data_IF_780111754697
#
_entry.id   IF_780111754697
#
_cell.length_a   1.000
_cell.length_b   1.000
_cell.length_c   1.000
_cell.angle_alpha   90.00
_cell.angle_beta   90.00
_cell.angle_gamma   90.00
#
_symmetry.space_group_name_H-M   'P 1'
#
loop_
_entity.id
_entity.type
_entity.pdbx_description
1 polymer ?
#
# COMPACT_ATOMS: atom_id res chain seq x y z
N UNK A 1 -57.12 37.46 -80.12
CA UNK A 1 -56.41 39.13 -79.76
C UNK A 1 -55.46 38.62 -78.70
N UNK A 2 -54.31 38.29 -78.80
CA UNK A 2 -53.20 38.80 -78.54
C UNK A 2 -52.59 39.45 -77.44
N UNK A 3 -51.91 38.78 -76.60
CA UNK A 3 -50.86 39.14 -75.76
C UNK A 3 -50.80 39.06 -74.16
N UNK A 4 -49.94 39.12 -73.23
CA UNK A 4 -48.66 38.17 -73.32
C UNK A 4 -48.21 37.40 -72.09
N UNK A 5 -47.20 36.58 -72.50
CA UNK A 5 -46.59 35.93 -70.81
C UNK A 5 -45.84 36.84 -70.07
N UNK A 6 -45.92 36.76 -69.11
CA UNK A 6 -44.75 37.20 -68.06
C UNK A 6 -44.28 35.61 -67.49
N UNK A 7 -42.67 35.71 -67.78
CA UNK A 7 -42.41 34.26 -67.06
C UNK A 7 -41.83 35.01 -65.81
N UNK A 8 -41.84 34.07 -64.43
CA UNK A 8 -40.86 34.30 -63.18
C UNK A 8 -40.29 33.31 -63.09
N UNK A 9 -39.25 33.76 -63.06
CA UNK A 9 -37.72 32.74 -62.58
C UNK A 9 -38.02 32.17 -61.34
N UNK A 10 -38.34 30.65 -61.00
CA UNK A 10 -38.07 30.17 -59.50
C UNK A 10 -35.94 29.91 -59.42
N UNK A 11 -35.57 30.92 -58.49
CA UNK A 11 -34.25 30.47 -57.83
C UNK A 11 -34.55 29.11 -57.10
N UNK A 12 -34.00 28.09 -57.29
CA UNK A 12 -33.62 26.90 -56.65
C UNK A 12 -32.28 27.85 -55.77
N UNK A 13 -32.32 27.45 -54.56
CA UNK A 13 -31.46 27.41 -53.62
C UNK A 13 -31.02 26.35 -53.09
N UNK A 14 -29.83 26.04 -53.70
CA UNK A 14 -29.32 24.39 -52.97
C UNK A 14 -28.49 25.02 -51.71
N UNK A 15 -29.67 23.84 -50.55
CA UNK A 15 -28.75 24.48 -49.46
C UNK A 15 -27.96 22.79 -48.71
N UNK A 16 -26.02 23.45 -49.63
CA UNK A 16 -25.34 22.47 -49.33
C UNK A 16 -24.95 22.44 -47.73
N UNK A 17 -25.37 20.82 -46.86
CA UNK A 17 -24.77 20.75 -45.98
C UNK A 17 -23.78 20.29 -45.89
N UNK A 18 -22.57 21.42 -45.37
CA UNK A 18 -21.33 20.96 -45.20
C UNK A 18 -20.61 20.23 -43.65
N UNK A 19 -20.80 18.81 -43.81
CA UNK A 19 -20.53 17.60 -42.91
C UNK A 19 -19.16 18.20 -42.32
N UNK A 20 -19.10 19.28 -41.42
CA UNK A 20 -17.65 19.30 -40.73
C UNK A 20 -17.15 18.46 -39.89
N UNK A 21 -16.30 17.54 -40.43
CA UNK A 21 -14.99 16.73 -39.39
C UNK A 21 -14.41 17.48 -38.95
N UNK A 22 -14.81 17.91 -37.28
CA UNK A 22 -14.47 18.85 -36.68
C UNK A 22 -13.16 17.76 -35.96
N UNK A 23 -11.78 18.54 -36.88
CA UNK A 23 -10.72 18.12 -36.85
C UNK A 23 -10.30 19.16 -35.05
N UNK A 24 -10.09 18.07 -34.31
CA UNK A 24 -10.20 19.65 -32.48
C UNK A 24 -8.64 19.73 -32.85
N UNK A 25 -8.43 20.95 -32.74
CA UNK A 25 -7.18 21.90 -32.48
C UNK A 25 -6.24 21.44 -31.88
N UNK A 26 -5.11 20.87 -32.97
CA UNK A 26 -3.70 20.76 -32.48
C UNK A 26 -3.54 20.97 -30.76
N UNK A 27 -3.86 22.22 -30.77
CA UNK A 27 -3.30 22.71 -29.13
C UNK A 27 -4.07 21.90 -27.74
N UNK A 28 -5.11 21.25 -28.68
CA UNK A 28 -6.18 20.22 -27.53
C UNK A 28 -5.53 18.86 -27.04
N UNK A 29 -4.83 18.49 -28.04
CA UNK A 29 -4.11 17.49 -28.45
C UNK A 29 -2.83 17.11 -27.74
N UNK A 30 -2.01 18.37 -27.82
CA UNK A 30 -0.58 18.64 -26.38
C UNK A 30 -1.03 18.79 -25.55
N UNK A 31 -1.99 19.71 -24.57
CA UNK A 31 -2.64 19.76 -23.66
C UNK A 31 -2.66 18.63 -22.84
N UNK A 32 -3.77 17.57 -23.84
CA UNK A 32 -4.01 16.86 -22.83
C UNK A 32 -2.82 15.39 -22.80
N UNK A 33 -1.60 15.16 -23.87
CA UNK A 33 -0.74 14.63 -23.77
C UNK A 33 0.33 15.13 -23.03
N UNK A 34 0.58 16.80 -22.44
CA UNK A 34 0.95 17.05 -21.14
C UNK A 34 0.49 16.58 -19.71
N UNK A 35 -1.24 17.00 -19.83
CA UNK A 35 -1.37 16.28 -18.96
C UNK A 35 -1.33 15.38 -17.89
N UNK A 36 -1.60 14.15 -19.34
CA UNK A 36 -0.90 13.01 -19.31
C UNK A 36 0.30 12.65 -19.01
N UNK A 37 1.55 13.34 -19.25
CA UNK A 37 2.26 12.85 -19.08
C UNK A 37 3.09 13.71 -17.90
N UNK A 38 2.29 14.71 -17.03
CA UNK A 38 2.11 15.21 -15.84
C UNK A 38 1.64 14.72 -14.95
N UNK A 39 0.55 13.65 -15.06
CA UNK A 39 0.00 12.16 -14.42
C UNK A 39 0.83 11.40 -14.20
N UNK A 40 1.83 11.18 -14.98
CA UNK A 40 2.94 9.94 -15.03
C UNK A 40 4.26 10.49 -14.31
N UNK A 41 4.41 11.67 -13.94
CA UNK A 41 5.34 12.17 -13.29
C UNK A 41 5.02 12.57 -11.80
N UNK A 42 3.66 12.42 -11.32
CA UNK A 42 3.08 12.37 -10.02
C UNK A 42 3.80 11.54 -8.92
N UNK A 43 4.14 12.25 -7.51
CA UNK A 43 4.71 11.33 -6.93
C UNK A 43 3.08 10.68 -5.92
N UNK A 44 2.84 9.07 -6.17
CA UNK A 44 1.89 8.80 -5.59
C UNK A 44 2.12 8.42 -4.62
N UNK A 45 3.24 8.35 -3.89
CA UNK A 45 3.54 7.85 -1.98
C UNK A 45 4.46 8.91 -2.08
N UNK A 46 4.10 10.61 -1.79
CA UNK A 46 5.63 11.38 -0.96
C UNK A 46 5.81 10.94 -0.01
N UNK A 47 5.30 10.32 0.88
CA UNK A 47 5.66 9.68 2.28
C UNK A 47 5.03 8.33 2.47
N UNK A 48 5.76 7.99 3.29
CA UNK A 48 5.46 6.45 3.59
C UNK A 48 3.63 6.33 3.82
N UNK A 49 2.99 5.57 2.88
CA UNK A 49 1.21 5.39 3.29
C UNK A 49 1.15 5.06 4.56
N UNK A 50 -0.22 5.72 5.11
CA UNK A 50 -0.21 5.33 6.47
C UNK A 50 -1.95 4.99 6.15
N UNK A 51 -2.50 3.97 6.84
CA UNK A 51 -3.75 3.48 6.83
C UNK A 51 -3.95 2.04 7.72
N UNK A 52 -5.09 1.64 7.91
CA UNK A 52 -5.93 0.32 8.13
C UNK A 52 -6.08 -0.92 6.68
N UNK A 53 -5.69 -1.86 7.29
CA UNK A 53 -5.79 -2.90 6.43
C UNK A 53 -6.56 -3.96 7.07
N UNK A 54 -7.82 -4.68 6.62
CA UNK A 54 -8.43 -5.76 6.93
C UNK A 54 -8.25 -7.21 7.42
N UNK A 55 -6.99 -7.12 6.82
CA UNK A 55 -6.31 -8.94 7.27
C UNK A 55 -6.60 -9.04 8.45
N UNK A 56 -5.65 -8.86 9.74
CA UNK A 56 -4.91 -8.82 10.75
C UNK A 56 -6.52 -9.60 11.69
N UNK A 57 -7.50 -8.49 11.32
CA UNK A 57 -8.50 -8.60 12.31
C UNK A 57 -9.83 -9.37 11.81
N UNK A 58 -9.85 -9.57 10.40
CA UNK A 58 -11.05 -9.88 9.66
C UNK A 58 -10.90 -11.30 8.36
N UNK A 59 -9.26 -11.61 8.58
CA UNK A 59 -8.82 -12.76 7.42
C UNK A 59 -9.58 -12.13 6.30
N UNK A 60 -9.78 -13.17 5.93
CA UNK A 60 -10.30 -13.19 4.35
C UNK A 60 -12.10 -12.93 4.58
N UNK A 61 -12.68 -13.04 5.92
CA UNK A 61 -13.86 -12.92 5.82
C UNK A 61 -14.80 -11.03 6.32
N UNK A 62 -13.57 -10.12 6.00
CA UNK A 62 -14.34 -9.31 6.20
C UNK A 62 -15.67 -8.38 5.25
N UNK A 63 -16.31 -8.01 5.88
CA UNK A 63 -17.76 -7.69 5.49
C UNK A 63 -17.72 -5.86 5.20
N UNK A 64 -18.92 -5.39 4.73
CA UNK A 64 -19.18 -4.27 3.83
C UNK A 64 -19.23 -3.13 5.57
N UNK A 65 -19.97 -4.24 6.77
CA UNK A 65 -19.94 -3.48 7.84
C UNK A 65 -18.91 -2.75 8.41
N UNK A 66 -18.21 -4.20 8.57
CA UNK A 66 -16.72 -3.50 9.35
C UNK A 66 -15.75 -2.66 8.60
N UNK A 67 -15.97 -3.01 7.10
CA UNK A 67 -14.93 -1.74 6.71
C UNK A 67 -15.50 -0.25 6.80
N UNK A 68 -16.76 -0.15 6.84
CA UNK A 68 -17.42 1.19 7.15
C UNK A 68 -17.33 1.46 8.42
N UNK A 69 -17.21 0.27 9.23
CA UNK A 69 -16.84 1.20 10.64
C UNK A 69 -15.80 1.15 11.16
N UNK A 70 -14.36 0.72 10.49
CA UNK A 70 -12.95 1.33 10.89
C UNK A 70 -12.90 2.43 10.07
N UNK A 71 -13.70 2.31 8.57
CA UNK A 71 -13.05 3.80 8.10
C UNK A 71 -13.68 5.21 8.58
N UNK A 72 -14.64 4.73 9.77
CA UNK A 72 -15.56 5.98 10.46
C UNK A 72 -14.80 6.32 11.11
N UNK A 73 -13.77 5.23 11.91
CA UNK A 73 -13.47 5.46 13.13
C UNK A 73 -11.89 5.82 13.06
N UNK A 74 -11.23 5.54 11.72
CA UNK A 74 -10.22 6.09 11.22
C UNK A 74 -10.29 7.65 10.97
N UNK A 75 -11.57 8.28 10.22
CA UNK A 75 -11.96 9.46 10.11
C UNK A 75 -11.71 10.29 11.33
N UNK A 76 -12.67 10.01 12.19
CA UNK A 76 -12.96 11.05 13.13
C UNK A 76 -12.04 10.85 14.53
N UNK A 77 -10.55 9.98 14.19
CA UNK A 77 -9.83 9.73 15.48
C UNK A 77 -8.26 9.66 14.43
N UNK A 78 -8.04 9.58 13.50
CA UNK A 78 -6.80 8.84 12.97
C UNK A 78 -6.70 9.57 12.13
N UNK A 79 -7.17 10.40 11.01
CA UNK A 79 -7.21 10.91 9.73
C UNK A 79 -6.02 12.55 9.92
N UNK A 80 -6.47 13.28 11.12
CA UNK A 80 -5.68 14.43 11.36
C UNK A 80 -4.30 14.17 11.52
N UNK A 81 -3.57 12.92 11.90
CA UNK A 81 -2.65 11.98 11.93
C UNK A 81 -1.80 11.78 10.65
N UNK A 82 -2.85 11.98 9.87
CA UNK A 82 -2.18 11.72 8.40
C UNK A 82 -2.29 10.26 7.93
N UNK A 83 -2.82 9.24 8.41
CA UNK A 83 -3.73 8.08 8.19
C UNK A 83 -5.01 8.19 7.50
N UNK A 84 -5.17 6.93 6.46
CA UNK A 84 -5.86 7.68 5.07
C UNK A 84 -6.23 6.91 4.06
N UNK A 85 -5.85 5.50 4.19
CA UNK A 85 -6.11 4.58 3.30
C UNK A 85 -7.07 3.22 4.05
N UNK A 86 -7.94 3.23 3.42
CA UNK A 86 -8.98 1.88 3.94
C UNK A 86 -8.81 0.70 2.84
N UNK A 87 -8.00 -0.37 3.16
CA UNK A 87 -7.48 -1.24 2.39
C UNK A 87 -8.85 -2.39 3.06
N UNK A 88 -9.05 -3.42 2.14
CA UNK A 88 -10.00 -4.55 1.89
C UNK A 88 -9.21 -5.61 1.31
N UNK A 89 -8.61 -6.44 2.84
CA UNK A 89 -8.05 -7.64 1.85
C UNK A 89 -8.35 -8.59 1.49
N UNK A 90 -7.95 -9.72 1.11
CA UNK A 90 -8.15 -11.04 0.54
C UNK A 90 -9.58 -11.36 1.14
N UNK A 91 -9.27 -12.43 -0.45
CA UNK A 91 -10.96 -13.07 -0.58
C UNK A 91 -12.34 -12.25 -0.72
N UNK A 92 -11.99 -11.07 -1.08
CA UNK A 92 -13.43 -10.52 -0.87
C UNK A 92 -14.49 -10.90 -2.43
N UNK A 93 -13.82 -11.95 -2.57
CA UNK A 93 -14.55 -12.48 -4.43
C UNK A 93 -14.94 -13.89 -4.01
N UNK A 94 -15.05 -13.81 -2.55
CA UNK A 94 -15.63 -15.40 -2.18
C UNK A 94 -16.64 -15.54 -1.58
N UNK A 95 -18.05 -16.51 -1.52
CA UNK A 95 -19.09 -16.02 -0.41
C UNK A 95 -18.82 -16.38 0.83
N UNK A 96 -17.25 -16.85 1.23
CA UNK A 96 -16.97 -17.06 2.73
C UNK A 96 -15.43 -16.59 2.56
N UNK A 97 -14.50 -16.45 3.75
CA UNK A 97 -13.39 -16.20 3.67
C UNK A 97 -12.10 -17.39 3.22
N UNK A 98 -12.83 -18.44 2.86
CA UNK A 98 -12.45 -19.73 2.92
C UNK A 98 -12.38 -19.81 1.23
N UNK A 99 -11.69 -20.57 0.80
CA UNK A 99 -11.78 -20.59 -0.94
C UNK A 99 -12.24 -22.29 -0.74
N UNK A 100 -13.69 -22.09 -0.99
CA UNK A 100 -14.77 -23.13 -1.37
C UNK A 100 -15.94 -22.71 -2.44
N UNK A 101 -15.31 -23.46 -3.96
CA UNK A 101 -16.36 -22.93 -5.10
C UNK A 101 -15.13 -22.26 -5.61
N UNK A 102 -15.88 -22.00 -6.74
CA UNK A 102 -15.86 -20.77 -8.19
C UNK A 102 -15.53 -19.01 -7.13
N UNK A 103 -14.91 -18.40 -7.28
CA UNK A 103 -14.57 -16.73 -7.07
C UNK A 103 -15.79 -16.49 -7.92
N UNK A 104 -16.49 -15.35 -7.79
CA UNK A 104 -17.17 -14.74 -8.13
C UNK A 104 -16.73 -13.59 -8.73
N UNK A 105 -16.67 -13.61 -10.42
CA UNK A 105 -16.21 -13.01 -11.58
C UNK A 105 -17.18 -12.95 -12.47
N UNK A 106 -16.63 -11.39 -13.52
CA UNK A 106 -17.83 -11.36 -14.58
C UNK A 106 -17.31 -11.94 -15.91
N UNK A 107 -17.99 -12.13 -16.91
CA UNK A 107 -17.34 -12.87 -18.27
C UNK A 107 -16.63 -12.51 -19.05
N UNK A 108 -15.28 -11.83 -18.62
CA UNK A 108 -14.10 -12.02 -18.96
C UNK A 108 -13.13 -12.34 -17.53
N UNK A 109 -14.08 -12.83 -16.53
CA UNK A 109 -12.24 -13.40 -16.08
C UNK A 109 -12.20 -12.78 -14.82
N UNK A 110 -12.75 -11.72 -14.58
CA UNK A 110 -12.44 -10.67 -13.29
C UNK A 110 -13.15 -10.52 -12.06
N UNK A 111 -12.42 -10.92 -11.16
CA UNK A 111 -12.69 -10.64 -9.58
C UNK A 111 -14.26 -9.78 -9.59
N UNK A 112 -15.08 -9.61 -9.05
CA UNK A 112 -16.47 -9.18 -8.34
C UNK A 112 -16.43 -9.56 -7.07
N UNK A 113 -16.71 -8.08 -6.05
CA UNK A 113 -17.14 -8.54 -4.50
C UNK A 113 -18.52 -8.97 -4.56
N UNK A 114 -18.60 -10.02 -3.61
CA UNK A 114 -19.76 -10.91 -3.41
C UNK A 114 -20.58 -10.02 -2.27
N UNK A 115 -21.92 -9.77 -3.05
CA UNK A 115 -23.07 -9.06 -2.46
C UNK A 115 -23.40 -9.69 -1.06
N UNK A 116 -23.29 -11.05 -0.85
CA UNK A 116 -23.48 -11.26 0.56
C UNK A 116 -22.14 -11.06 1.51
N UNK A 117 -21.41 -10.49 1.24
CA UNK A 117 -20.55 -9.50 2.66
C UNK A 117 -20.76 -8.31 1.87
N UNK A 118 -20.38 -7.77 0.49
CA UNK A 118 -20.36 -6.38 -0.13
C UNK A 118 -21.57 -5.81 -0.92
N UNK A 119 -23.19 -5.73 0.34
CA UNK A 119 -24.45 -5.71 -0.52
C UNK A 119 -24.77 -4.18 -0.97
N UNK A 120 -23.51 -3.47 -0.94
CA UNK A 120 -23.69 -2.46 -1.76
C UNK A 120 -23.26 -2.66 -3.52
N UNK A 121 -22.25 -3.69 -3.50
CA UNK A 121 -21.97 -4.07 -4.51
C UNK A 121 -22.84 -4.76 -5.95
N UNK A 122 -24.03 -5.07 -5.27
CA UNK A 122 -25.08 -5.62 -6.11
C UNK A 122 -25.62 -4.78 -7.41
N UNK A 123 -26.29 -5.49 -8.50
CA UNK A 123 -26.07 -4.61 -9.75
C UNK A 123 -25.30 -4.28 -10.53
N UNK A 124 -23.64 -5.12 -10.64
CA UNK A 124 -22.41 -4.30 -11.16
C UNK A 124 -21.83 -3.59 -10.85
N UNK A 125 -22.18 -3.24 -9.20
CA UNK A 125 -21.43 -1.73 -8.88
C UNK A 125 -20.11 -1.51 -8.53
N UNK A 126 -19.57 -3.03 -8.70
CA UNK A 126 -18.52 -3.55 -7.67
C UNK A 126 -17.82 -2.85 -6.65
N UNK A 127 -17.11 -2.36 -6.43
CA UNK A 127 -16.95 -1.30 -5.02
C UNK A 127 -16.88 -0.05 -4.92
N UNK A 128 -17.79 0.16 -5.87
CA UNK A 128 -17.82 1.83 -6.52
C UNK A 128 -18.79 2.47 -5.48
N UNK A 129 -19.24 1.94 -4.62
CA UNK A 129 -20.13 2.60 -4.06
C UNK A 129 -19.75 2.81 -2.34
N UNK A 130 -18.64 1.00 -1.66
CA UNK A 130 -17.79 1.70 -0.64
C UNK A 130 -17.10 2.60 -0.68
N UNK A 131 -16.16 2.62 -1.87
CA UNK A 131 -15.29 3.59 -2.11
C UNK A 131 -16.18 4.76 -2.05
N UNK A 132 -17.10 5.36 -3.06
CA UNK A 132 -17.81 6.44 -2.48
C UNK A 132 -17.77 6.90 -1.14
N UNK A 133 -18.15 6.18 -0.46
CA UNK A 133 -18.56 5.92 1.09
C UNK A 133 -17.27 6.40 1.52
N UNK A 134 -15.98 6.05 1.59
CA UNK A 134 -14.68 5.78 1.55
C UNK A 134 -14.07 7.49 1.68
N UNK A 135 -14.33 7.90 0.30
CA UNK A 135 -14.29 8.66 0.04
C UNK A 135 -15.01 10.26 0.61
N UNK A 136 -15.76 9.85 1.07
CA UNK A 136 -16.81 10.62 1.60
C UNK A 136 -16.55 11.12 3.12
N UNK A 137 -15.41 10.54 3.64
CA UNK A 137 -14.82 10.17 4.65
C UNK A 137 -13.70 11.38 4.73
N UNK A 138 -13.11 11.78 3.22
CA UNK A 138 -11.76 12.14 3.15
C UNK A 138 -11.01 11.31 3.06
N UNK A 139 -10.87 9.72 3.09
CA UNK A 139 -10.18 9.06 3.32
C UNK A 139 -10.21 8.30 1.56
N UNK A 140 -9.06 7.47 1.42
CA UNK A 140 -8.58 6.42 -0.18
C UNK A 140 -9.02 5.10 0.16
N UNK A 141 -9.71 4.43 -0.49
CA UNK A 141 -10.16 2.93 -0.97
C UNK A 141 -8.73 2.37 -1.35
N UNK A 142 -8.78 1.27 -0.87
CA UNK A 142 -7.55 -0.07 -1.52
C UNK A 142 -8.67 -1.35 -1.59
N UNK A 143 -8.12 -1.75 -2.12
CA UNK A 143 -8.07 -3.58 -2.20
C UNK A 143 -6.98 -4.24 -2.27
N UNK A 144 -7.15 -5.50 -1.90
CA UNK A 144 -6.32 -6.25 -2.55
C UNK A 144 -6.56 -7.57 -3.88
N UNK A 145 -5.24 -7.69 -4.37
CA UNK A 145 -5.49 -8.74 -5.29
C UNK A 145 -4.83 -9.71 -5.46
N UNK A 146 -5.06 -10.80 -6.35
CA UNK A 146 -3.69 -11.90 -6.47
C UNK A 146 -3.54 -11.73 -7.78
N UNK A 147 -2.04 -12.68 -7.91
CA UNK A 147 -1.39 -11.80 -9.27
C UNK A 147 -2.24 -13.08 -10.20
N UNK A 148 -2.25 -12.68 -11.39
CA UNK A 148 -2.55 -14.04 -12.06
C UNK A 148 -4.38 -13.88 -12.71
N UNK A 149 -4.35 -14.71 -13.52
CA UNK A 149 -5.78 -15.06 -14.03
C UNK A 149 -6.21 -16.34 -13.14
N UNK A 150 -8.08 -15.91 -12.40
CA UNK A 150 -8.55 -17.32 -11.99
C UNK A 150 -8.81 -18.18 -12.68
N UNK A 151 -8.16 -19.27 -11.91
CA UNK A 151 -8.34 -20.58 -12.36
C UNK A 151 -9.44 -21.32 -13.05
N UNK A 152 -11.05 -20.70 -12.93
CA UNK A 152 -12.13 -20.84 -13.13
C UNK A 152 -12.39 -20.01 -14.41
N UNK A 153 -11.83 -19.08 -14.54
CA UNK A 153 -11.64 -18.35 -16.02
C UNK A 153 -10.95 -19.00 -16.69
N UNK A 154 -9.86 -19.60 -16.56
CA UNK A 154 -9.06 -20.86 -17.49
C UNK A 154 -9.80 -21.75 -18.15
N UNK A 155 -10.58 -22.27 -16.95
CA UNK A 155 -11.53 -23.89 -17.13
C UNK A 155 -12.52 -23.29 -17.85
N UNK A 156 -13.41 -22.15 -17.68
CA UNK A 156 -14.08 -21.68 -18.69
C UNK A 156 -13.94 -20.97 -19.98
N UNK A 157 -12.78 -20.64 -20.25
CA UNK A 157 -12.10 -20.49 -21.35
C UNK A 157 -12.61 -19.11 -21.57
N UNK A 158 -12.57 -18.41 -20.24
CA UNK A 158 -13.34 -17.28 -20.70
C UNK A 158 -12.63 -16.11 -21.88
N UNK A 159 -13.30 -15.11 -22.47
CA UNK A 159 -13.08 -13.91 -23.53
C UNK A 159 -12.15 -13.29 -22.74
N UNK A 160 -10.62 -12.91 -23.45
CA UNK A 160 -9.94 -11.64 -22.98
C UNK A 160 -10.90 -10.25 -23.52
N UNK A 161 -10.62 -9.33 -22.77
CA UNK A 161 -11.97 -8.44 -23.47
C UNK A 161 -10.80 -7.49 -24.10
N UNK A 162 -11.48 -6.94 -25.46
CA UNK A 162 -10.71 -6.36 -26.09
C UNK A 162 -9.81 -6.94 -27.21
N UNK A 163 -9.92 -8.62 -27.23
CA UNK A 163 -9.21 -9.36 -27.95
C UNK A 163 -9.66 -10.12 -28.71
N UNK A 164 -9.08 -11.46 -29.69
CA UNK A 164 -9.74 -12.19 -30.04
C UNK A 164 -9.34 -13.23 -28.97
N UNK A 165 -8.33 -13.12 -28.16
CA UNK A 165 -7.93 -14.60 -27.40
C UNK A 165 -8.71 -14.70 -26.28
N UNK A 166 -8.78 -15.88 -25.60
CA UNK A 166 -9.35 -16.35 -24.32
C UNK A 166 -8.18 -16.53 -23.39
N UNK A 167 -8.86 -17.10 -21.96
CA UNK A 167 -8.11 -17.42 -21.17
C UNK A 167 -7.16 -18.58 -21.19
N UNK A 168 -7.32 -19.36 -21.70
CA UNK A 168 -6.33 -20.46 -22.21
C UNK A 168 -5.31 -20.21 -22.96
N UNK A 169 -5.46 -19.27 -23.89
CA UNK A 169 -4.42 -18.37 -24.31
C UNK A 169 -3.42 -17.93 -23.64
N UNK A 170 -3.77 -17.39 -22.73
CA UNK A 170 -2.72 -16.61 -21.95
C UNK A 170 -2.18 -16.98 -20.60
N UNK A 171 -3.03 -18.28 -20.03
CA UNK A 171 -2.00 -18.78 -19.02
C UNK A 171 -1.18 -19.24 -19.11
N UNK A 172 -0.10 -19.39 -17.67
CA UNK A 172 0.84 -20.07 -17.50
C UNK A 172 0.50 -21.16 -16.40
N UNK A 173 0.31 -22.13 -16.69
CA UNK A 173 -0.71 -23.39 -15.89
C UNK A 173 0.59 -24.28 -15.29
N UNK A 174 1.86 -23.15 -14.97
CA UNK A 174 3.12 -24.06 -14.40
C UNK A 174 3.48 -22.91 -13.59
N UNK A 175 2.81 -21.44 -13.46
CA UNK A 175 2.97 -20.51 -12.84
C UNK A 175 2.08 -20.31 -11.50
N UNK A 176 2.28 -21.52 -10.66
CA UNK A 176 0.87 -20.73 -9.70
C UNK A 176 1.84 -20.32 -8.29
N UNK A 177 0.65 -20.11 -7.54
CA UNK A 177 0.90 -19.55 -5.88
C UNK A 177 1.13 -20.99 -5.34
N UNK A 178 2.21 -21.35 -4.44
CA UNK A 178 2.07 -22.25 -3.47
C UNK A 178 1.48 -22.62 -2.37
N UNK A 179 0.58 -21.10 -1.82
CA UNK A 179 -0.03 -21.10 -0.47
C UNK A 179 -2.31 -20.73 -0.97
N UNK A 180 -1.88 -20.45 -2.29
CA UNK A 180 -3.25 -20.35 -2.72
C UNK A 180 -3.61 -20.93 -4.66
N UNK A 181 -4.74 -22.02 -4.39
CA UNK A 181 -5.10 -23.03 -5.60
C UNK A 181 -6.15 -21.64 -6.61
N UNK A 182 -6.32 -20.63 -6.09
CA UNK A 182 -7.07 -19.70 -6.26
C UNK A 182 -6.41 -19.02 -8.00
N UNK A 183 -5.49 -18.97 -8.34
CA UNK A 183 -4.92 -18.11 -9.81
C UNK A 183 -4.28 -19.54 -10.43
N UNK A 184 -3.85 -19.02 -11.66
CA UNK A 184 -2.69 -18.87 -12.72
C UNK A 184 -1.68 -18.35 -12.92
N UNK A 185 -0.71 -17.89 -13.17
CA UNK A 185 0.29 -16.71 -13.55
C UNK A 185 -0.79 -16.36 -15.10
N UNK A 186 -0.02 -15.43 -15.44
CA UNK A 186 -0.47 -14.60 -16.84
C UNK A 186 0.71 -14.60 -17.78
N UNK A 187 0.84 -15.66 -18.96
CA UNK A 187 1.86 -14.77 -20.08
C UNK A 187 2.01 -13.51 -20.31
N UNK A 188 2.28 -13.02 -20.02
CA UNK A 188 2.28 -10.73 -20.40
C UNK A 188 2.86 -10.79 -21.07
N UNK A 189 4.22 -11.68 -21.92
CA UNK A 189 4.81 -11.35 -23.41
C UNK A 189 4.07 -11.67 -24.50
N UNK A 190 2.82 -11.87 -24.44
CA UNK A 190 1.19 -11.74 -25.65
C UNK A 190 0.58 -10.46 -24.77
N UNK A 191 0.44 -10.07 -26.20
CA UNK A 191 -0.21 -9.05 -25.95
C UNK A 191 -1.42 -8.87 -25.44
N UNK A 192 -2.17 -9.97 -25.28
CA UNK A 192 -3.90 -10.43 -24.80
C UNK A 192 -3.16 -10.60 -22.65
N UNK A 193 -2.11 -10.92 -22.69
CA UNK A 193 -2.11 -11.29 -21.26
C UNK A 193 -1.24 -9.53 -20.85
N UNK A 194 -1.35 -8.62 -21.39
CA UNK A 194 -1.01 -7.21 -21.49
C UNK A 194 -2.74 -6.27 -21.20
N UNK A 195 -3.36 -6.97 -22.32
CA UNK A 195 -4.96 -6.53 -22.49
C UNK A 195 -5.86 -7.03 -21.20
N UNK A 196 -4.94 -8.17 -20.37
CA UNK A 196 -6.38 -8.33 -19.23
C UNK A 196 -5.50 -7.96 -18.18
N UNK A 197 -4.73 -7.60 -18.02
CA UNK A 197 -4.08 -6.57 -16.89
C UNK A 197 -4.44 -4.94 -16.88
N UNK A 198 -4.62 -4.40 -18.37
CA UNK A 198 -5.55 -3.64 -18.37
C UNK A 198 -6.61 -3.29 -18.27
N UNK A 199 -7.44 -4.49 -18.34
CA UNK A 199 -8.76 -4.54 -18.18
C UNK A 199 -9.24 -4.75 -16.51
N UNK A 200 -8.29 -5.36 -16.33
CA UNK A 200 -8.45 -5.03 -14.32
C UNK A 200 -8.30 -3.76 -13.88
N UNK A 201 -7.00 -2.92 -14.31
CA UNK A 201 -7.10 -1.54 -13.77
C UNK A 201 -7.99 -0.68 -14.49
N UNK A 202 -8.63 -1.17 -15.38
CA UNK A 202 -9.73 -0.04 -15.52
C UNK A 202 -11.21 -0.39 -14.89
N UNK A 203 -11.32 -1.75 -14.94
CA UNK A 203 -11.95 -2.21 -13.59
C UNK A 203 -11.99 -1.45 -12.39
N UNK A 204 -10.80 -1.44 -11.89
CA UNK A 204 -10.16 -0.98 -10.46
C UNK A 204 -10.62 0.48 -10.84
N UNK A 205 -10.38 1.47 -11.38
CA UNK A 205 -10.07 2.37 -11.52
C UNK A 205 -11.73 3.02 -11.56
N UNK A 206 -12.51 2.57 -12.35
CA UNK A 206 -13.83 2.50 -12.60
C UNK A 206 -14.62 2.30 -10.65
N UNK A 207 -14.31 1.72 -10.03
CA UNK A 207 -14.30 1.84 -8.74
C UNK A 207 -14.30 2.68 -7.95
N UNK A 208 -13.42 3.66 -8.24
CA UNK A 208 -12.46 4.51 -7.76
C UNK A 208 -11.49 4.23 -6.58
N UNK A 209 -10.89 2.99 -6.97
CA UNK A 209 -9.55 2.16 -6.26
C UNK A 209 -8.48 3.26 -6.32
N UNK A 210 -7.74 3.70 -5.26
CA UNK A 210 -6.57 4.24 -5.07
C UNK A 210 -5.20 3.91 -4.08
N UNK A 211 -6.32 2.39 -3.92
CA UNK A 211 -4.22 1.79 -3.37
C UNK A 211 -4.84 0.33 -4.35
N UNK A 212 -3.81 -0.31 -4.24
CA UNK A 212 -4.03 -1.97 -4.35
C UNK A 212 -2.68 -2.72 -4.15
N UNK A 213 -3.04 -3.57 -3.10
CA UNK A 213 -1.85 -4.46 -2.47
C UNK A 213 -2.10 -5.40 -3.12
N UNK A 214 -1.42 -5.88 -4.34
CA UNK A 214 -1.16 -7.11 -5.36
C UNK A 214 0.15 -8.04 -4.28
N UNK A 215 -0.56 -9.69 -4.16
CA UNK A 215 -0.08 -10.70 -3.75
C UNK A 215 0.53 -11.69 -4.50
N UNK A 216 1.36 -12.49 -4.38
CA UNK A 216 2.36 -13.57 -4.86
C UNK A 216 2.76 -12.81 -5.95
N UNK A 217 3.20 -12.03 -5.83
CA UNK A 217 4.09 -11.06 -6.31
C UNK A 217 5.63 -10.81 -6.63
N UNK A 218 6.63 -10.46 -5.06
CA UNK A 218 7.64 -9.89 -4.96
C UNK A 218 8.81 -10.86 -4.38
N UNK A 219 7.82 -11.88 -3.80
CA UNK A 219 8.38 -13.00 -2.82
C UNK A 219 10.06 -13.71 -3.81
N UNK A 220 10.81 -13.91 -3.00
CA UNK A 220 12.13 -13.78 -3.34
C UNK A 220 11.98 -15.94 -3.81
N UNK A 221 12.83 -16.34 -4.23
CA UNK A 221 12.98 -18.12 -4.63
C UNK A 221 13.07 -18.29 -3.11
N UNK A 222 12.19 -18.95 -2.50
CA UNK A 222 12.16 -19.88 -1.78
C UNK A 222 12.74 -21.78 -2.03
N UNK A 223 12.89 -22.62 -1.14
CA UNK A 223 13.28 -23.97 -1.59
C UNK A 223 12.26 -24.66 -2.09
N UNK A 224 10.91 -24.04 -2.35
CA UNK A 224 9.49 -24.62 -2.78
C UNK A 224 9.28 -23.96 -4.36
N UNK A 225 10.48 -23.32 -4.54
CA UNK A 225 10.28 -22.62 -6.21
C UNK A 225 9.87 -21.59 -6.44
N UNK A 226 9.12 -20.81 -5.31
CA UNK A 226 8.76 -19.48 -5.71
C UNK A 226 9.73 -18.54 -6.15
N UNK A 227 8.93 -17.80 -7.42
CA UNK A 227 9.87 -17.00 -8.43
C UNK A 227 9.59 -15.29 -8.20
N UNK A 228 10.27 -14.45 -8.21
CA UNK A 228 9.62 -13.06 -8.04
C UNK A 228 9.38 -12.62 -9.82
N UNK A 229 7.99 -12.19 -9.98
CA UNK A 229 6.96 -12.42 -10.99
C UNK A 229 7.35 -10.60 -11.69
N UNK A 230 8.70 -10.49 -11.81
CA UNK A 230 8.88 -9.27 -12.59
C UNK A 230 8.00 -8.92 -13.70
N UNK A 231 7.72 -9.85 -14.77
CA UNK A 231 7.21 -9.55 -15.60
C UNK A 231 5.80 -8.78 -16.03
N UNK A 232 4.99 -9.69 -14.70
CA UNK A 232 3.63 -9.30 -14.14
C UNK A 232 3.47 -8.76 -13.42
N UNK A 233 4.87 -7.96 -12.57
CA UNK A 233 4.51 -6.75 -11.97
C UNK A 233 4.53 -5.20 -12.82
N UNK A 234 5.30 -5.30 -14.00
CA UNK A 234 5.67 -4.34 -14.60
C UNK A 234 4.80 -4.29 -15.50
N UNK A 235 3.67 -5.74 -16.19
CA UNK A 235 2.22 -5.01 -16.84
C UNK A 235 1.42 -4.81 -15.95
N UNK A 236 0.85 -5.52 -14.86
CA UNK A 236 0.31 -4.59 -14.09
C UNK A 236 0.79 -3.21 -13.74
N UNK A 237 1.66 -2.61 -13.36
CA UNK A 237 1.97 -1.45 -13.11
C UNK A 237 1.65 -0.40 -14.63
N UNK A 238 1.94 -0.89 -15.60
CA UNK A 238 1.89 -0.50 -17.08
C UNK A 238 0.09 -0.04 -17.24
N UNK A 239 -0.74 -1.05 -16.86
CA UNK A 239 -1.84 -1.28 -16.96
C UNK A 239 -2.53 0.49 -16.10
N UNK A 240 -2.50 0.00 -14.79
CA UNK A 240 -2.75 0.89 -14.12
C UNK A 240 -1.98 2.56 -14.25
N UNK A 241 -0.57 2.96 -15.10
CA UNK A 241 -0.64 4.00 -15.79
C UNK A 241 -1.66 4.37 -16.85
N UNK A 242 -1.89 3.57 -17.07
CA UNK A 242 -3.06 4.32 -18.56
C UNK A 242 -4.68 3.57 -17.96
N UNK A 243 -4.83 3.13 -16.98
CA UNK A 243 -6.14 2.84 -16.35
C UNK A 243 -6.57 4.56 -16.17
N UNK A 244 -6.09 5.79 -16.76
CA UNK A 244 -6.61 7.20 -16.38
C UNK A 244 -7.03 7.30 -15.12
N UNK A 245 -6.65 6.92 -13.87
CA UNK A 245 -6.64 6.76 -12.81
C UNK A 245 -4.93 6.76 -11.29
N UNK A 246 -4.91 7.38 -11.12
CA UNK A 246 -3.61 7.58 -10.20
C UNK A 246 -3.75 6.19 -9.21
N UNK A 247 -3.12 5.32 -9.21
CA UNK A 247 -3.20 4.24 -7.51
C UNK A 247 -1.81 3.87 -7.21
N UNK A 248 -1.52 3.83 -6.29
CA UNK A 248 -0.75 3.41 -5.37
C UNK A 248 -0.45 1.67 -5.69
N UNK A 249 0.70 1.19 -5.66
CA UNK A 249 0.77 -0.33 -6.28
C UNK A 249 1.52 -0.70 -4.59
N UNK A 250 1.23 -1.44 -4.06
CA UNK A 250 1.79 -2.22 -3.00
C UNK A 250 2.42 -3.65 -3.21
N UNK A 251 3.35 -4.35 -3.38
CA UNK A 251 3.75 -5.57 -3.34
C UNK A 251 4.01 -6.57 -2.58
N UNK A 252 3.41 -7.66 -2.57
CA UNK A 252 3.32 -8.62 -1.46
C UNK A 252 3.48 -10.17 -1.99
N UNK A 253 3.66 -11.55 -1.24
CA UNK A 253 4.33 -11.20 0.00
C UNK A 253 5.88 -11.11 -0.27
N UNK A 254 6.16 -10.78 0.97
CA UNK A 254 7.73 -10.56 0.65
C UNK A 254 8.90 -11.66 1.32
N UNK A 255 9.97 -12.10 1.93
CA UNK A 255 10.90 -10.97 1.41
C UNK A 255 11.27 -11.03 -0.40
N UNK A 256 11.27 -9.65 -0.33
CA UNK A 256 11.63 -8.96 -1.85
C UNK A 256 13.27 -8.97 -1.86
N UNK A 257 14.15 -9.66 -3.15
CA UNK A 257 15.63 -9.18 -2.88
C UNK A 257 15.88 -7.83 -3.10
N UNK A 258 17.03 -7.63 -2.85
CA UNK A 258 17.71 -6.25 -2.76
C UNK A 258 18.25 -6.42 -4.55
N UNK A 259 18.85 -7.74 -5.10
CA UNK A 259 19.07 -7.60 -6.74
C UNK A 259 17.89 -7.27 -7.29
N UNK A 260 16.55 -7.73 -6.95
CA UNK A 260 15.03 -7.16 -7.33
C UNK A 260 14.72 -5.94 -7.04
N UNK A 261 16.08 -4.32 -6.54
CA UNK A 261 15.40 -3.63 -6.05
C UNK A 261 15.09 -2.46 -7.15
N UNK A 262 15.70 -2.17 -8.29
CA UNK A 262 15.92 -1.35 -9.27
C UNK A 262 14.34 -1.81 -9.73
N UNK A 263 13.78 -2.78 -10.06
CA UNK A 263 12.64 -3.19 -10.60
C UNK A 263 11.49 -3.18 -9.40
N UNK A 264 11.47 -3.18 -8.35
CA UNK A 264 10.43 -2.79 -7.44
C UNK A 264 10.39 -1.12 -7.39
N UNK A 265 11.10 -0.48 -7.39
CA UNK A 265 11.61 1.38 -7.22
C UNK A 265 10.67 1.54 -8.80
N UNK A 266 10.96 1.29 -9.73
CA UNK A 266 10.42 1.29 -11.06
C UNK A 266 9.34 1.39 -11.12
N UNK A 267 8.79 0.10 -10.63
CA UNK A 267 7.33 -0.18 -10.68
C UNK A 267 6.28 -0.19 -9.52
N UNK A 268 6.26 -0.35 -8.31
CA UNK A 268 5.36 0.38 -7.74
C UNK A 268 5.67 0.85 -6.32
N UNK A 269 5.25 1.65 -5.48
CA UNK A 269 5.16 2.83 -4.58
C UNK A 269 5.74 1.86 -3.22
N UNK A 270 5.52 0.39 -2.90
CA UNK A 270 5.90 -0.20 -1.55
C UNK A 270 5.65 -1.47 -2.07
N UNK A 271 6.81 -2.59 -1.39
CA UNK A 271 7.03 -3.65 -1.59
C UNK A 271 7.61 -3.94 -0.28
N UNK A 272 6.84 -5.74 0.06
CA UNK A 272 7.46 -6.40 1.67
C UNK A 272 8.90 -6.82 1.48
N UNK A 273 9.47 -6.41 2.10
CA UNK A 273 10.53 -6.77 2.70
C UNK A 273 10.97 -8.45 3.58
N UNK A 274 10.25 -8.92 4.13
CA UNK A 274 9.84 -9.65 5.22
C UNK A 274 8.39 -10.29 4.58
N UNK A 275 8.63 -11.91 4.80
CA UNK A 275 7.54 -12.66 4.72
C UNK A 275 6.37 -11.81 6.26
N UNK A 276 5.17 -12.43 6.01
CA UNK A 276 3.82 -12.19 6.71
C UNK A 276 4.67 -11.95 8.17
N UNK A 277 4.39 -10.95 8.84
CA UNK A 277 4.63 -10.83 10.26
C UNK A 277 3.42 -11.03 11.45
N UNK A 278 3.58 -11.68 12.32
CA UNK A 278 2.60 -11.61 13.35
C UNK A 278 3.25 -10.88 14.68
N UNK A 279 2.40 -11.02 15.71
CA UNK A 279 2.24 -10.15 17.10
C UNK A 279 3.34 -11.46 17.80
N UNK A 280 4.53 -11.85 17.30
CA UNK A 280 5.73 -12.07 18.13
C UNK A 280 7.24 -11.25 18.37
N UNK A 281 7.61 -11.67 19.23
CA UNK A 281 9.12 -10.61 19.54
C UNK A 281 9.98 -11.26 18.18
N UNK A 282 10.50 -13.07 18.45
CA UNK A 282 10.77 -13.50 16.64
C UNK A 282 10.89 -12.61 15.63
N UNK A 283 9.90 -12.40 15.74
CA UNK A 283 9.58 -12.27 14.02
C UNK A 283 10.04 -10.61 14.26
N UNK A 284 8.85 -10.09 15.14
CA UNK A 284 9.83 -8.22 14.57
C UNK A 284 11.45 -8.19 15.41
N UNK A 285 11.82 -9.09 16.11
CA UNK A 285 13.52 -8.99 16.11
C UNK A 285 13.81 -9.21 14.50
N UNK A 286 13.68 -9.80 13.63
CA UNK A 286 13.76 -10.79 12.34
C UNK A 286 14.03 -9.17 11.21
N UNK A 287 13.15 -8.11 11.74
CA UNK A 287 12.58 -6.74 11.04
C UNK A 287 13.73 -6.04 11.41
N UNK A 288 15.02 -5.94 12.20
CA UNK A 288 16.09 -5.09 12.16
C UNK A 288 17.29 -5.40 11.31
N UNK A 289 17.17 -6.42 11.27
CA UNK A 289 18.11 -7.75 9.82
C UNK A 289 17.63 -6.60 8.20
N UNK A 290 15.99 -6.62 7.72
CA UNK A 290 15.51 -6.62 6.83
C UNK A 290 15.50 -5.18 6.82
N UNK A 291 14.98 -4.21 7.87
CA UNK A 291 15.21 -2.81 7.94
C UNK A 291 16.20 -2.41 7.44
N UNK A 292 17.54 -3.21 8.08
CA UNK A 292 18.96 -2.45 7.66
C UNK A 292 19.64 -2.61 6.22
N UNK A 293 19.05 -3.97 5.70
CA UNK A 293 19.34 -4.06 4.24
C UNK A 293 18.81 -3.55 2.74
N UNK A 294 17.57 -2.98 3.61
CA UNK A 294 16.83 -1.72 2.54
C UNK A 294 16.98 -0.32 3.28
N UNK A 295 17.66 0.10 4.00
CA UNK A 295 17.52 1.49 4.54
C UNK A 295 17.90 2.46 3.28
N UNK A 296 18.78 2.14 2.32
CA UNK A 296 19.24 3.03 1.83
C UNK A 296 18.54 3.30 0.39
N UNK A 297 17.15 2.52 -0.09
CA UNK A 297 16.16 2.33 -0.86
C UNK A 297 14.94 3.34 -0.58
N UNK A 298 14.69 3.62 1.07
CA UNK A 298 13.54 4.25 1.09
C UNK A 298 13.48 5.96 0.55
N UNK A 299 12.44 6.24 0.15
CA UNK A 299 12.36 7.43 -0.31
C UNK A 299 11.25 7.42 -1.23
N UNK A 300 10.76 8.85 -1.76
CA UNK A 300 9.69 9.02 -1.88
C UNK A 300 8.69 8.24 -3.36
N UNK A 301 7.93 7.87 -3.18
CA UNK A 301 7.55 6.64 -3.98
C UNK A 301 7.71 5.37 -4.17
N UNK A 302 9.29 5.25 -2.97
CA UNK A 302 10.12 4.13 -2.52
C UNK A 302 9.91 3.35 -1.14
N UNK A 303 8.96 2.88 -0.89
CA UNK A 303 8.65 2.97 0.48
C UNK A 303 8.69 0.87 1.04
N UNK A 304 10.16 0.45 1.08
CA UNK A 304 10.44 -1.08 1.80
C UNK A 304 9.56 -1.35 2.80
N UNK A 305 8.59 -2.59 2.70
CA UNK A 305 7.67 -2.34 3.92
C UNK A 305 8.19 -3.33 4.56
N UNK A 306 7.58 -3.02 5.84
CA UNK A 306 7.94 -4.22 6.72
C UNK A 306 6.95 -5.11 7.44
N UNK A 307 6.26 -4.53 6.83
CA UNK A 307 4.49 -5.28 6.79
C UNK A 307 3.45 -4.20 7.88
N UNK A 308 2.33 -4.86 7.93
CA UNK A 308 1.31 -4.47 8.54
C UNK A 308 1.55 -4.02 10.43
N UNK A 309 0.64 -3.93 11.28
CA UNK A 309 1.30 -3.17 12.24
C UNK A 309 0.03 -4.48 13.46
N UNK A 310 0.65 -5.64 13.90
CA UNK A 310 0.11 -6.61 14.13
C UNK A 310 -0.43 -5.90 16.03
N UNK A 311 -1.57 -4.86 15.81
CA UNK A 311 -1.73 -3.87 17.31
C UNK A 311 -2.95 -4.07 17.62
N UNK A 312 -3.29 -3.75 18.68
CA UNK A 312 -4.82 -3.66 19.51
C UNK A 312 -5.59 -5.36 19.50
N UNK A 313 -7.03 -4.90 19.13
CA UNK A 313 -7.92 -6.79 19.00
C UNK A 313 -7.78 -7.02 17.04
N UNK A 314 -7.20 -8.50 17.43
CA UNK A 314 -6.52 -8.99 16.09
C UNK A 314 -7.67 -10.51 16.18
N UNK A 315 -7.78 -10.71 14.69
CA UNK A 315 -8.58 -12.50 14.66
C UNK A 315 -10.11 -12.11 15.13
N UNK A 316 -10.67 -10.80 14.65
CA UNK A 316 -12.13 -11.25 15.16
C UNK A 316 -12.94 -12.19 14.24
N UNK A 317 -12.28 -12.78 13.04
CA UNK A 317 -12.91 -13.10 12.22
C UNK A 317 -11.79 -13.72 10.77
N UNK A 318 -12.44 -14.80 10.58
CA UNK A 318 -11.48 -15.48 9.16
C UNK A 318 -10.11 -16.27 9.59
N UNK A 319 -10.18 -16.66 11.20
CA UNK A 319 -9.18 -17.79 11.72
C UNK A 319 -9.81 -18.54 13.27
N UNK A 320 -9.04 -18.97 13.26
CA UNK A 320 -9.59 -20.55 13.91
C UNK A 320 -8.99 -20.58 15.38
N UNK A 321 -8.48 -19.68 15.79
CA UNK A 321 -7.78 -19.53 17.37
C UNK A 321 -8.56 -18.31 17.74
N UNK A 322 -9.41 -17.43 16.94
CA UNK A 322 -10.13 -16.61 17.81
C UNK A 322 -10.11 -15.00 18.22
N UNK A 323 -10.53 -14.34 18.25
CA UNK A 323 -10.30 -13.10 18.77
C UNK A 323 -9.44 -12.71 20.03
N UNK A 324 -8.25 -11.96 20.18
CA UNK A 324 -7.17 -11.56 21.18
C UNK A 324 -6.46 -10.26 20.87
N UNK A 325 -6.23 -9.73 21.91
CA UNK A 325 -5.40 -8.63 21.89
C UNK A 325 -3.89 -9.01 21.01
N UNK A 326 -3.11 -8.13 21.05
CA UNK A 326 -1.56 -8.29 20.28
C UNK A 326 -1.01 -8.74 21.61
N UNK A 327 -0.27 -10.20 21.35
CA UNK A 327 0.37 -10.95 22.10
C UNK A 327 1.85 -9.70 22.37
N UNK A 328 2.54 -9.06 21.58
CA UNK A 328 3.22 -8.03 22.10
C UNK A 328 3.26 -7.46 23.06
N UNK A 329 4.35 -7.29 24.32
CA UNK A 329 4.00 -6.41 25.24
C UNK A 329 4.36 -4.96 24.99
N UNK A 330 4.01 -3.92 25.98
CA UNK A 330 4.03 -2.55 25.33
C UNK A 330 5.65 -2.28 25.03
N UNK A 331 6.59 -2.89 25.94
CA UNK A 331 8.02 -2.38 25.25
C UNK A 331 7.75 -3.24 23.71
N UNK A 332 7.50 -4.06 23.72
CA UNK A 332 7.66 -4.85 22.00
C UNK A 332 7.12 -3.69 21.14
N UNK A 333 5.95 -3.58 21.52
CA UNK A 333 4.76 -2.49 20.61
C UNK A 333 5.78 -1.08 20.41
N UNK A 334 6.03 -0.89 21.10
CA UNK A 334 7.10 0.94 21.18
C UNK A 334 7.92 0.69 20.73
N UNK A 335 8.42 -0.86 20.64
CA UNK A 335 9.67 -0.93 19.51
C UNK A 335 9.48 -1.27 18.10
N UNK A 336 8.03 -2.04 17.87
CA UNK A 336 7.81 -2.15 16.37
C UNK A 336 7.32 -0.58 15.59
N UNK A 337 6.77 0.61 16.70
CA UNK A 337 6.69 1.33 16.04
C UNK A 337 7.62 2.84 15.98
N UNK A 338 8.61 2.53 16.48
CA UNK A 338 10.24 3.19 16.46
C UNK A 338 10.83 2.73 15.72
N UNK A 339 11.08 1.61 15.47
CA UNK A 339 11.71 0.79 14.18
C UNK A 339 10.75 1.16 12.44
N UNK A 340 9.10 0.76 12.56
CA UNK A 340 9.02 1.17 11.72
C UNK A 340 9.14 2.93 11.01
N UNK A 341 8.68 3.43 12.52
CA UNK A 341 9.28 5.60 12.31
C UNK A 341 10.85 5.34 11.42
N UNK A 342 11.51 5.19 12.66
CA UNK A 342 12.76 5.53 11.97
C UNK A 342 13.25 4.77 10.95
N UNK A 343 12.84 3.61 10.34
CA UNK A 343 12.87 3.14 9.27
C UNK A 343 12.06 3.81 7.98
N UNK A 344 11.05 4.53 8.39
CA UNK A 344 9.91 4.80 7.38
C UNK A 344 9.34 3.70 6.59
N UNK A 345 8.55 2.74 7.17
CA UNK A 345 8.44 1.98 6.92
C UNK A 345 6.93 2.63 6.67
N UNK A 346 5.87 2.05 5.44
CA UNK A 346 4.36 2.39 5.64
C UNK A 346 3.87 1.96 6.67
N UNK A 347 2.92 2.71 7.35
CA UNK A 347 2.40 2.35 8.53
C UNK A 347 0.99 2.38 8.36
N UNK A 348 0.59 0.46 8.16
CA UNK A 348 -0.78 -0.06 8.28
C UNK A 348 -1.07 -1.01 9.26
N UNK A 349 -2.44 0.06 10.16
CA UNK A 349 -3.19 -0.80 11.39
C UNK A 349 -3.61 -1.99 10.56
N UNK A 350 -3.28 -3.49 11.17
CA UNK A 350 -4.18 -4.69 10.83
C UNK A 350 -5.02 -4.88 12.21
N UNK A 351 -4.97 -4.07 13.45
CA UNK A 351 -6.84 -4.40 13.99
C UNK A 351 -7.68 -3.86 14.12
N UNK A 352 -8.77 -4.06 15.16
CA UNK A 352 -9.95 -3.75 14.61
C UNK A 352 -9.93 -2.26 15.24
N UNK A 353 -10.36 -0.96 14.49
CA UNK A 353 -10.23 0.18 14.83
C UNK A 353 -11.42 0.80 15.66
N UNK A 354 -12.57 0.25 15.68
CA UNK A 354 -13.59 0.53 17.08
C UNK A 354 -13.22 0.10 18.37
N UNK A 355 -12.51 -0.88 18.31
CA UNK A 355 -12.37 -1.90 19.70
C UNK A 355 -10.83 -1.14 20.21
N UNK A 356 -10.40 -0.19 19.60
CA UNK A 356 -8.82 0.07 20.02
C UNK A 356 -8.77 0.32 21.60
N UNK A 357 -7.75 0.04 22.15
CA UNK A 357 -7.44 0.51 23.33
C UNK A 357 -6.77 1.71 23.79
N UNK A 358 -6.79 2.67 24.88
CA UNK A 358 -6.02 3.72 24.83
C UNK A 358 -4.68 3.56 24.84
N UNK A 359 -3.64 2.49 24.73
CA UNK A 359 -2.30 2.53 24.78
C UNK A 359 -2.11 2.72 23.46
N UNK A 360 -2.79 1.63 22.19
CA UNK A 360 -2.64 1.45 21.08
C UNK A 360 -3.53 2.72 20.31
N UNK A 361 -4.30 3.40 21.31
CA UNK A 361 -4.54 4.39 20.13
C UNK A 361 -3.30 4.98 20.30
N UNK A 362 -3.03 5.65 21.66
CA UNK A 362 -1.88 6.59 22.07
C UNK A 362 -0.34 6.67 21.43
N UNK A 363 -0.23 5.20 20.75
CA UNK A 363 0.97 4.45 19.44
C UNK A 363 0.75 5.08 18.14
N UNK A 364 -0.33 5.21 17.77
CA UNK A 364 -1.03 5.77 16.40
C UNK A 364 -1.16 7.41 16.56
N UNK A 365 -1.49 7.66 17.54
CA UNK A 365 -1.49 9.30 17.65
C UNK A 365 -0.59 10.06 18.06
N UNK A 366 0.79 9.61 18.41
CA UNK A 366 2.17 10.05 19.15
C UNK A 366 2.58 10.85 17.37
N UNK A 367 2.21 12.24 17.12
CA UNK A 367 3.00 13.42 16.27
C UNK A 367 4.17 13.31 16.38
N UNK A 368 5.01 13.35 17.72
CA UNK A 368 5.95 13.67 17.48
C UNK A 368 7.20 11.88 16.95
N UNK A 369 6.18 10.98 17.28
CA UNK A 369 6.98 9.50 16.45
C UNK A 369 6.61 9.90 15.11
N UNK A 370 5.52 10.25 15.37
CA UNK A 370 4.60 9.64 13.84
C UNK A 370 5.93 11.11 12.12
N UNK A 371 6.07 11.77 12.82
CA UNK A 371 6.76 13.05 12.08
C UNK A 371 8.21 12.53 11.97
N UNK A 372 8.73 11.62 13.06
CA UNK A 372 10.09 10.63 12.43
C UNK A 372 9.61 10.03 11.05
N UNK A 373 8.65 8.85 11.18
CA UNK A 373 7.85 8.44 9.71
C UNK A 373 7.91 9.34 8.85
N UNK A 374 7.31 10.17 8.78
CA UNK A 374 6.44 10.86 7.75
C UNK A 374 7.74 11.68 7.09
N UNK A 375 8.31 12.55 7.80
CA UNK A 375 9.23 13.86 7.62
C UNK A 375 10.96 13.20 7.55
N UNK A 376 11.36 12.83 8.33
CA UNK A 376 12.92 12.76 8.67
C UNK A 376 13.65 12.00 7.53
N UNK A 377 14.66 12.37 6.92
CA UNK A 377 15.58 11.99 6.17
C UNK A 377 17.38 11.09 6.30
N UNK A 378 17.78 10.80 5.39
CA UNK A 378 19.37 10.19 6.02
C UNK A 378 18.73 9.44 7.01
N UNK A 379 18.10 8.15 6.99
CA UNK A 379 17.45 7.25 8.26
C UNK A 379 18.41 5.65 8.11
N UNK A 380 19.40 5.75 8.85
CA UNK A 380 20.55 4.26 8.83
C UNK A 380 20.65 4.27 9.85
N UNK A 381 20.85 2.69 9.83
CA UNK A 381 21.80 1.98 11.19
C UNK A 381 22.51 2.65 11.50
N UNK A 382 22.70 3.48 12.53
CA UNK A 382 24.29 4.02 13.72
C UNK A 382 25.14 2.32 14.05
N UNK A 383 24.98 2.00 14.66
CA UNK A 383 25.59 0.73 14.81
C UNK A 383 25.08 -0.45 15.37
N UNK A 384 25.26 -1.62 15.58
CA UNK A 384 24.56 -3.51 16.42
C UNK A 384 26.13 -3.40 17.26
N UNK A 385 25.63 -3.84 18.31
CA UNK A 385 26.61 -3.62 19.62
C UNK A 385 26.17 -4.83 20.55
N UNK A 386 26.16 -6.25 20.52
CA UNK A 386 25.70 -7.01 21.10
C UNK A 386 24.18 -7.22 20.71
N UNK A 387 23.19 -6.73 21.92
CA UNK A 387 21.89 -6.42 21.60
C UNK A 387 21.34 -5.36 21.69
N UNK A 388 22.26 -4.21 21.88
CA UNK A 388 22.32 -2.80 21.50
C UNK A 388 21.88 -2.20 20.25
N UNK A 389 21.15 -1.79 19.49
CA UNK A 389 20.99 -1.17 18.23
C UNK A 389 20.60 0.17 17.90
N UNK A 390 21.89 1.11 17.60
CA UNK A 390 21.28 2.43 17.10
C UNK A 390 20.90 2.97 15.75
N UNK A 391 19.60 3.62 15.46
CA UNK A 391 19.55 4.27 14.49
C UNK A 391 19.01 5.68 14.39
N UNK A 392 19.64 6.62 13.42
CA UNK A 392 19.94 7.85 13.13
C UNK A 392 18.79 8.30 12.07
N UNK A 393 18.18 9.16 11.93
CA UNK A 393 18.27 10.22 11.10
C UNK A 393 17.96 11.77 11.38
N UNK A 394 17.75 12.55 10.09
CA UNK A 394 18.08 14.15 10.05
C UNK A 394 16.76 14.49 10.60
N UNK A 395 16.52 15.43 10.99
CA UNK A 395 15.14 16.24 11.14
C UNK A 395 15.17 17.45 10.13
N UNK A 396 14.48 17.76 9.43
CA UNK A 396 14.30 18.77 8.23
C UNK A 396 14.96 19.83 8.49
N UNK A 397 15.69 20.82 7.97
CA UNK A 397 16.25 22.43 7.90
C UNK A 397 16.25 22.49 8.99
N UNK A 398 16.49 21.58 9.84
CA UNK A 398 17.69 21.79 11.08
C UNK A 398 19.26 21.03 10.94
N UNK A 399 20.10 21.09 12.11
CA UNK A 399 20.94 20.38 12.62
C UNK A 399 20.54 19.16 13.73
N UNK A 400 19.65 19.13 13.92
CA UNK A 400 18.96 18.19 14.43
C UNK A 400 19.03 16.73 14.08
N UNK A 401 19.14 15.56 15.61
CA UNK A 401 18.67 14.29 14.80
C UNK A 401 17.97 13.88 15.52
N UNK A 402 17.09 12.91 14.95
CA UNK A 402 16.27 11.52 15.37
C UNK A 402 17.41 10.16 16.19
N UNK A 403 17.34 9.84 16.97
CA UNK A 403 18.26 9.02 17.19
C UNK A 403 17.18 7.43 18.06
N UNK A 404 16.81 6.98 17.46
CA UNK A 404 15.89 5.19 18.32
C UNK A 404 17.11 4.45 18.72
N UNK A 405 16.95 4.73 20.34
CA UNK A 405 18.16 2.96 20.68
C UNK A 405 17.13 2.15 21.15
N UNK A 406 17.55 0.91 20.89
CA UNK A 406 17.04 -0.43 21.09
C UNK A 406 17.60 -1.33 21.83
N UNK A 407 16.94 -1.74 22.70
CA UNK A 407 17.85 -3.32 23.80
C UNK A 407 16.95 -4.63 22.89
N UNK A 408 17.27 -5.76 22.61
CA UNK A 408 17.42 -6.49 22.28
C UNK A 408 17.17 -7.92 22.54
N UNK A 409 17.73 -7.67 23.88
CA UNK A 409 18.13 -8.40 24.93
C UNK A 409 17.07 -8.47 25.91
N UNK A 410 17.46 -9.67 26.85
CA UNK A 410 16.27 -10.23 28.02
C UNK A 410 16.52 -9.56 29.63
N UNK A 411 17.48 -8.49 29.39
CA UNK A 411 17.84 -7.52 30.65
C UNK A 411 17.66 -5.98 30.45
N UNK A 412 16.80 -5.60 31.30
CA UNK A 412 17.58 -3.98 30.76
C UNK A 412 18.66 -3.31 30.94
N UNK A 413 18.87 -2.40 29.56
CA UNK A 413 20.37 -1.98 29.31
C UNK A 413 20.68 -0.10 29.47
N UNK A 414 21.90 -0.14 29.44
CA UNK A 414 22.08 1.83 29.00
C UNK A 414 22.85 1.15 27.66
N UNK A 415 21.86 2.35 26.60
CA UNK A 415 22.19 2.61 25.51
C UNK A 415 22.98 3.52 25.44
N UNK A 416 24.09 3.86 24.75
CA UNK A 416 24.56 5.09 24.58
C UNK A 416 24.64 5.79 22.82
N UNK A 417 24.55 7.08 23.04
CA UNK A 417 25.53 7.22 21.38
C UNK A 417 25.89 8.31 21.73
N UNK A 418 27.05 8.92 21.24
CA UNK A 418 28.04 10.25 21.24
C UNK A 418 27.69 10.53 20.26
N UNK A 419 27.89 11.96 20.55
CA UNK A 419 27.91 13.44 19.63
C UNK A 419 28.67 13.22 18.60
N UNK A 420 29.87 12.37 18.53
CA UNK A 420 30.92 12.14 17.40
C UNK A 420 30.45 11.09 16.97
N UNK A 421 29.77 10.33 17.13
CA UNK A 421 29.07 9.40 16.50
C UNK A 421 27.84 9.68 15.27
N UNK A 422 27.31 11.31 16.15
CA UNK A 422 26.07 11.60 15.59
C UNK A 422 26.15 13.34 14.88
N UNK A 423 27.62 13.09 14.36
CA UNK A 423 28.47 14.42 13.43
C UNK A 423 27.77 15.79 14.67
N UNK A 424 27.37 15.56 15.72
CA UNK A 424 27.24 16.88 16.70
C UNK A 424 28.36 16.95 17.57
N UNK A 425 28.11 18.32 18.51
CA UNK A 425 29.26 18.78 19.40
C UNK A 425 28.73 19.84 20.47
N UNK A 426 28.92 20.27 21.69
CA UNK A 426 28.67 21.40 22.55
C UNK A 426 27.32 20.26 23.62
N UNK A 427 26.99 21.41 24.16
CA UNK A 427 26.06 21.09 24.96
C UNK A 427 24.37 20.67 24.41
N UNK A 428 24.16 19.69 24.14
CA UNK A 428 22.62 19.76 23.39
C UNK A 428 21.51 19.05 23.93
N UNK A 429 20.75 19.95 23.87
CA UNK A 429 19.05 18.82 24.54
C UNK A 429 18.87 17.93 24.38
N UNK A 430 17.73 17.19 24.50
CA UNK A 430 16.96 15.63 24.12
C UNK A 430 16.06 16.12 24.96
N UNK A 431 15.55 15.24 23.38
CA UNK A 431 13.62 15.47 24.21
C UNK A 431 13.38 13.62 23.70
N UNK A 432 13.00 13.69 24.67
CA UNK A 432 11.77 11.71 24.60
C UNK A 432 10.90 12.01 23.42
N UNK A 433 10.56 11.65 22.62
CA UNK A 433 9.51 11.98 21.88
C UNK A 433 8.22 10.55 21.98
N UNK A 434 8.36 9.44 22.93
CA UNK A 434 7.55 8.62 23.33
C UNK A 434 6.47 9.38 24.66
N UNK A 435 7.20 10.11 25.25
CA UNK A 435 6.99 10.70 26.77
C UNK A 435 6.88 12.05 26.48
N UNK A 436 7.26 12.62 24.96
CA UNK A 436 6.65 13.86 24.65
C UNK A 436 7.29 14.72 26.13
N UNK A 437 8.87 14.30 26.63
CA UNK A 437 9.51 15.49 27.70
C UNK A 437 11.02 15.53 26.81
N UNK A 438 11.58 16.68 27.77
CA UNK A 438 12.81 17.26 27.56
C UNK A 438 13.56 16.91 28.64
N UNK A 439 14.53 16.37 28.25
CA UNK A 439 15.11 15.53 29.53
C UNK A 439 16.79 15.91 29.92
N UNK A 440 16.79 17.47 29.32
CA UNK A 440 17.49 18.33 29.58
C UNK A 440 18.89 18.49 28.35
N UNK A 441 19.90 19.04 29.11
CA UNK A 441 21.30 19.06 27.64
C UNK A 441 22.34 18.42 28.49
N UNK A 442 22.82 17.56 27.44
CA UNK A 442 23.95 16.61 27.75
C UNK A 442 25.27 16.87 27.07
N UNK A 443 26.44 16.55 27.61
CA UNK A 443 27.44 16.99 27.32
C UNK A 443 28.20 16.02 26.45
N UNK A 444 29.02 15.48 25.20
CA UNK A 444 29.45 14.68 24.84
C UNK A 444 28.43 13.35 24.08
N UNK A 445 27.66 13.30 25.19
CA UNK A 445 27.04 11.84 24.79
C UNK A 445 25.38 12.14 25.32
N UNK A 446 24.73 10.99 24.87
CA UNK A 446 23.20 10.73 25.54
C UNK A 446 23.14 9.43 25.91
N UNK A 447 22.76 9.11 27.42
CA UNK A 447 22.61 7.31 27.35
C UNK A 447 21.15 7.47 27.95
N UNK A 448 20.14 6.25 27.71
CA UNK A 448 18.88 6.39 27.93
C UNK A 448 19.23 4.67 28.57
N UNK A 449 18.28 4.18 29.99
CA UNK A 449 18.34 2.82 30.11
C UNK A 449 16.75 1.97 29.08
N UNK A 450 17.05 1.09 28.77
CA UNK A 450 16.45 1.01 27.82
C UNK A 450 15.45 -0.77 28.79
N UNK A 451 14.72 -1.01 28.57
CA UNK A 451 13.61 -2.50 29.07
C UNK A 451 14.20 -3.40 27.80
N UNK A 452 13.82 -4.41 28.38
CA UNK A 452 14.27 -5.87 27.69
C UNK A 452 12.93 -5.72 26.29
N UNK A 453 13.63 -5.92 25.09
CA UNK A 453 12.63 -6.20 23.95
C UNK A 453 12.64 -4.13 23.73
N UNK A 454 12.75 -3.12 24.49
CA UNK A 454 12.32 -2.29 24.35
C UNK A 454 12.97 -1.22 23.34
N UNK A 455 12.59 -0.04 23.41
CA UNK A 455 12.99 1.64 23.00
C UNK A 455 12.69 2.61 22.90
N UNK A 456 13.87 3.66 22.90
CA UNK A 456 13.71 4.60 23.16
C UNK A 456 13.80 5.35 21.70
N UNK A 457 12.95 6.63 21.33
CA UNK A 457 13.14 7.57 20.26
C UNK A 457 13.17 8.95 20.50
N UNK A 458 13.98 9.59 20.53
CA UNK A 458 14.87 11.02 20.83
C UNK A 458 15.44 11.45 19.59
N UNK A 459 15.02 13.22 19.94
CA UNK A 459 15.32 14.55 18.99
C UNK A 459 16.51 14.87 19.88
N UNK A 460 17.93 15.02 18.94
CA UNK A 460 18.94 15.98 19.78
C UNK A 460 19.23 16.88 18.90
N UNK A 461 19.97 17.53 19.83
CA UNK A 461 20.49 18.93 19.08
C UNK A 461 19.66 20.72 19.60
N UNK A 462 20.22 21.63 18.94
CA UNK A 462 19.59 22.55 18.79
C UNK A 462 18.77 23.42 17.82
N UNK A 463 17.68 24.16 17.64
CA UNK A 463 16.68 24.57 16.69
C UNK A 463 17.94 25.18 15.80
#
# INVERSE_FOLDING_TARGET
>A
MTKPMRSIFFLLLAAGVVLGSGLLPARSRRARQRDKAKAASAVLAPTPPMGWNSYDSYGGDVNEQQVKANARYLADHLAIYGWKYVVVDYYWYYPSGHVKGNPVMDEYGRLLPVTNRFPSAAGGKGFKPLADYVHSLGLKFGIHIMRGIPRAAVQQNLPILGTEAHAQDIVNVLNTCSWSEAMYGVDVSKPAGQAYYDSLAKLYASWDVDFIKADDMSRARDPYGEVYHGPEIAALRNAMDHSGRPMVLSLSPGPTQLCDAEHVEKNSQMWRISNDIWDNWPELRNQFGYCRLWASHVGPNHWPDADMLPLGLLRLRGFNDGPRLSRLTHDEQITLMTLWSIFRSPLMMGGDLPTIDPFTLSLLTNQEVLAVDQHSSGNHLLFTKGHQIAWVADVPGTKQKYVALFNLGESPEEVAVTWRQLGLAGRLPVRDLWNKENLGSFDKQFSARINPHGAGLYRIGKR
#
